data_IF_975633936392
#
_entry.id   IF_975633936392
#
_cell.length_a   1.000
_cell.length_b   1.000
_cell.length_c   1.000
_cell.angle_alpha   90.00
_cell.angle_beta   90.00
_cell.angle_gamma   90.00
#
_symmetry.space_group_name_H-M   'P 1'
#
loop_
_entity.id
_entity.type
_entity.pdbx_description
1 polymer ?
#
# COMPACT_ATOMS: atom_id res chain seq x y z
N UNK A 1 -37.02 -0.59 40.95
CA UNK A 1 -36.19 0.87 40.84
C UNK A 1 -36.79 0.99 39.02
N UNK A 2 -36.32 2.10 38.74
CA UNK A 2 -37.11 2.28 37.16
C UNK A 2 -36.17 2.00 36.07
N UNK A 3 -36.46 0.73 35.84
CA UNK A 3 -35.68 0.07 35.05
C UNK A 3 -35.48 1.03 33.54
N UNK A 4 -36.26 1.90 33.55
CA UNK A 4 -35.62 2.82 32.07
C UNK A 4 -34.55 3.91 32.69
N UNK A 5 -34.68 3.85 34.07
CA UNK A 5 -33.61 5.17 34.18
C UNK A 5 -31.60 4.69 34.29
N UNK A 6 -32.11 2.82 34.41
CA UNK A 6 -30.65 2.17 34.57
C UNK A 6 -30.16 2.27 32.93
N UNK A 7 -31.56 2.08 31.95
CA UNK A 7 -31.26 1.73 30.57
C UNK A 7 -30.50 3.52 30.30
N UNK A 8 -30.97 4.13 30.59
CA UNK A 8 -30.35 5.39 29.89
C UNK A 8 -29.30 5.35 30.76
N UNK A 9 -29.02 4.80 32.16
CA UNK A 9 -27.10 5.10 32.42
C UNK A 9 -26.41 4.40 31.16
N UNK A 10 -27.06 3.13 31.09
CA UNK A 10 -26.22 1.83 30.66
C UNK A 10 -26.05 2.44 28.77
N UNK A 11 -27.11 3.36 28.41
CA UNK A 11 -26.42 4.22 26.78
C UNK A 11 -25.30 5.10 26.85
N UNK A 12 -25.78 5.96 28.24
CA UNK A 12 -24.49 6.79 28.01
C UNK A 12 -22.99 6.47 28.19
N UNK A 13 -23.08 5.31 28.94
CA UNK A 13 -21.75 4.77 29.73
C UNK A 13 -21.28 4.07 28.32
N UNK A 14 -22.15 3.34 27.30
CA UNK A 14 -22.08 2.76 26.49
C UNK A 14 -21.09 3.67 24.95
N UNK A 15 -21.87 5.19 24.75
CA UNK A 15 -21.87 6.14 24.52
C UNK A 15 -20.44 6.76 24.54
N UNK A 16 -20.12 6.69 26.32
CA UNK A 16 -18.46 7.26 26.43
C UNK A 16 -17.55 6.05 25.94
N UNK A 17 -17.62 4.90 26.01
CA UNK A 17 -16.60 3.99 25.88
C UNK A 17 -16.59 3.73 24.15
N UNK A 18 -17.57 3.87 23.15
CA UNK A 18 -17.69 4.08 22.12
C UNK A 18 -16.88 5.46 21.31
N UNK A 19 -16.42 6.49 21.71
CA UNK A 19 -16.09 7.59 22.11
C UNK A 19 -14.69 7.48 22.01
N UNK A 20 -14.26 6.82 23.06
CA UNK A 20 -12.88 6.66 23.85
C UNK A 20 -12.41 5.91 22.69
N UNK A 21 -12.82 5.04 22.10
CA UNK A 21 -12.54 3.53 21.62
C UNK A 21 -12.41 4.07 19.92
N UNK A 22 -13.37 5.11 19.45
CA UNK A 22 -13.66 5.06 17.90
C UNK A 22 -12.93 5.88 17.35
N UNK A 23 -11.71 5.82 16.37
CA UNK A 23 -11.18 6.49 16.01
C UNK A 23 -11.58 7.65 14.89
N UNK A 24 -12.83 7.69 14.74
CA UNK A 24 -14.06 8.67 14.25
C UNK A 24 -14.66 9.58 15.09
N UNK A 25 -14.33 10.86 15.41
CA UNK A 25 -14.74 12.47 16.31
C UNK A 25 -15.93 12.21 16.36
N UNK A 26 -16.81 12.14 16.45
CA UNK A 26 -18.05 12.67 16.24
C UNK A 26 -18.71 14.05 17.29
N UNK A 27 -19.64 14.74 17.01
CA UNK A 27 -19.94 16.05 17.06
C UNK A 27 -20.91 15.98 18.12
N UNK A 28 -21.07 16.56 19.39
CA UNK A 28 -21.67 16.42 20.71
C UNK A 28 -23.27 16.19 20.21
N UNK A 29 -23.99 16.86 19.09
CA UNK A 29 -25.35 16.50 18.57
C UNK A 29 -25.17 15.38 17.86
N UNK A 30 -23.95 14.85 17.29
CA UNK A 30 -24.55 13.53 16.84
C UNK A 30 -24.47 12.42 17.87
N UNK A 31 -23.82 12.47 18.77
CA UNK A 31 -23.51 11.74 19.91
C UNK A 31 -25.16 11.55 20.87
N UNK A 32 -25.70 12.67 20.63
CA UNK A 32 -26.80 12.84 21.45
C UNK A 32 -28.26 12.28 20.52
N UNK A 33 -28.12 12.85 19.07
CA UNK A 33 -28.83 11.98 18.55
C UNK A 33 -28.61 10.22 18.59
N UNK A 34 -27.43 9.67 18.35
CA UNK A 34 -27.13 8.57 18.49
C UNK A 34 -28.36 7.93 19.71
N UNK A 35 -27.72 8.59 20.68
CA UNK A 35 -28.40 8.24 21.91
C UNK A 35 -29.85 7.74 22.15
N UNK A 36 -30.39 9.20 20.73
CA UNK A 36 -32.28 9.21 21.41
C UNK A 36 -32.34 8.06 19.88
N UNK A 37 -31.50 7.66 19.05
CA UNK A 37 -32.10 6.59 18.39
C UNK A 37 -32.13 5.72 18.53
N UNK A 38 -30.92 4.64 19.86
CA UNK A 38 -31.30 3.99 20.64
C UNK A 38 -32.50 3.75 21.29
N UNK A 39 -32.90 4.84 22.18
CA UNK A 39 -33.73 4.70 23.15
C UNK A 39 -35.03 4.27 22.25
N UNK A 40 -35.00 4.94 21.37
CA UNK A 40 -36.20 4.85 20.01
C UNK A 40 -36.88 3.36 19.79
N UNK A 41 -35.28 3.56 19.34
CA UNK A 41 -35.42 1.66 18.65
C UNK A 41 -35.53 0.26 19.93
N UNK A 42 -34.92 1.12 20.92
CA UNK A 42 -34.97 -0.26 21.99
C UNK A 42 -36.65 -0.04 22.41
N UNK A 43 -37.19 1.07 22.75
CA UNK A 43 -38.53 0.90 23.05
C UNK A 43 -39.45 0.39 21.87
N UNK A 44 -39.82 0.64 20.73
CA UNK A 44 -39.99 -0.07 19.49
C UNK A 44 -40.20 -1.64 19.67
N UNK A 45 -38.55 -2.05 19.70
CA UNK A 45 -38.39 -3.61 19.73
C UNK A 45 -39.00 -4.19 21.06
N UNK A 46 -39.05 -3.53 22.08
CA UNK A 46 -39.62 -3.77 23.80
C UNK A 46 -41.06 -4.35 23.36
N UNK A 47 -41.73 -3.56 22.52
CA UNK A 47 -43.23 -4.12 22.51
C UNK A 47 -43.73 -5.05 21.68
N UNK A 48 -42.97 -5.45 20.70
CA UNK A 48 -43.04 -6.57 20.26
C UNK A 48 -42.19 -7.57 20.99
N UNK A 49 -41.09 -7.72 20.84
CA UNK A 49 -39.86 -8.74 21.79
C UNK A 49 -39.11 -7.98 23.15
N UNK A 50 -39.64 -8.03 23.56
CA UNK A 50 -38.78 -7.60 25.14
C UNK A 50 -37.19 -8.04 24.91
N UNK A 51 -36.90 -9.63 24.54
CA UNK A 51 -35.76 -9.75 24.41
C UNK A 51 -34.49 -9.46 23.69
N UNK A 52 -35.27 -8.96 22.70
CA UNK A 52 -33.91 -8.54 21.55
C UNK A 52 -34.19 -6.88 21.47
N UNK A 53 -34.95 -6.18 22.41
CA UNK A 53 -34.05 -4.89 22.50
C UNK A 53 -33.18 -4.15 23.04
N UNK A 54 -32.58 -5.08 23.51
CA UNK A 54 -30.83 -4.95 23.78
C UNK A 54 -29.94 -4.88 22.32
N UNK A 55 -30.50 -5.30 21.09
CA UNK A 55 -30.08 -5.17 20.13
C UNK A 55 -29.55 -3.97 19.33
N UNK A 56 -30.91 -3.00 19.85
CA UNK A 56 -30.74 -1.46 19.75
C UNK A 56 -29.54 -0.86 19.88
N UNK A 57 -28.49 -1.21 20.78
CA UNK A 57 -27.62 -0.93 21.44
C UNK A 57 -26.09 -1.36 20.26
N UNK A 58 -26.50 -2.11 20.19
CA UNK A 58 -25.67 -2.60 19.33
C UNK A 58 -25.44 -2.57 17.42
N UNK A 59 -26.19 -2.25 16.64
CA UNK A 59 -26.62 -2.28 15.47
C UNK A 59 -26.88 -0.45 15.26
N UNK A 60 -26.88 0.48 16.42
CA UNK A 60 -27.23 1.69 16.07
C UNK A 60 -25.89 2.53 15.71
N UNK A 61 -25.03 2.24 16.19
CA UNK A 61 -23.97 3.05 16.31
C UNK A 61 -22.64 2.32 15.01
N UNK A 62 -23.12 1.54 14.67
CA UNK A 62 -22.68 0.97 13.44
C UNK A 62 -22.95 1.48 12.30
N UNK A 63 -24.34 2.12 12.38
CA UNK A 63 -25.28 2.97 10.68
C UNK A 63 -24.43 4.03 10.94
N UNK A 64 -24.20 4.77 12.53
CA UNK A 64 -23.19 6.04 12.21
C UNK A 64 -21.66 5.59 11.63
N UNK A 65 -21.20 4.54 12.01
CA UNK A 65 -19.96 4.73 11.85
C UNK A 65 -19.97 4.41 10.09
N UNK A 66 -20.55 3.51 9.39
CA UNK A 66 -20.92 3.07 8.06
C UNK A 66 -20.83 4.44 7.59
N UNK A 67 -22.10 5.16 7.84
CA UNK A 67 -22.03 6.69 7.37
C UNK A 67 -21.05 7.57 7.13
N UNK A 68 -20.04 7.34 8.23
CA UNK A 68 -18.71 8.29 8.48
C UNK A 68 -17.68 7.66 7.78
N UNK A 69 -17.62 6.57 7.62
CA UNK A 69 -16.41 5.39 7.38
C UNK A 69 -16.63 4.79 6.06
N UNK A 70 -17.42 4.70 5.42
CA UNK A 70 -17.79 4.49 3.90
C UNK A 70 -17.70 2.81 3.85
N UNK A 71 -17.39 2.25 4.89
CA UNK A 71 -16.84 0.50 5.36
C UNK A 71 -17.65 -0.13 6.18
N UNK A 72 -18.41 -0.25 5.86
CA UNK A 72 -19.30 -1.82 6.64
C UNK A 72 -18.42 -2.51 7.21
N UNK A 73 -17.83 -3.05 6.84
CA UNK A 73 -17.22 -4.46 7.95
C UNK A 73 -15.91 -3.65 8.98
N UNK A 74 -15.31 -2.41 8.58
CA UNK A 74 -14.69 -1.58 9.85
C UNK A 74 -15.66 -1.50 11.02
N UNK A 75 -16.95 -0.71 10.42
CA UNK A 75 -17.90 -0.12 10.91
C UNK A 75 -18.56 -1.63 12.05
N UNK A 76 -18.42 -2.49 11.81
CA UNK A 76 -18.81 -3.32 12.53
C UNK A 76 -17.96 -4.12 13.33
N UNK A 77 -16.58 -3.97 13.05
CA UNK A 77 -15.27 -5.00 14.25
C UNK A 77 -15.09 -3.07 14.96
N UNK A 78 -15.45 -2.35 14.83
CA UNK A 78 -14.76 -1.44 16.22
C UNK A 78 -16.19 -1.56 17.23
N UNK A 79 -17.77 -1.86 16.54
CA UNK A 79 -18.48 -1.90 17.64
C UNK A 79 -18.66 -3.30 18.28
N UNK A 80 -18.35 -4.55 17.63
CA UNK A 80 -18.29 -5.09 18.61
C UNK A 80 -16.72 -5.49 19.34
N UNK A 81 -15.74 -4.87 19.14
CA UNK A 81 -14.51 -4.82 20.25
C UNK A 81 -15.18 -3.67 21.48
N UNK A 82 -16.22 -2.56 20.80
CA UNK A 82 -16.30 -1.92 22.04
C UNK A 82 -17.03 -2.77 23.04
N UNK A 83 -18.62 -3.65 22.58
CA UNK A 83 -19.10 -4.38 22.87
C UNK A 83 -18.40 -5.41 24.54
N UNK A 84 -17.53 -6.05 23.51
CA UNK A 84 -16.74 -6.32 24.39
C UNK A 84 -15.82 -5.58 25.40
N UNK A 85 -15.40 -4.81 25.02
CA UNK A 85 -14.83 -3.97 26.47
C UNK A 85 -15.36 -3.34 27.73
N UNK A 86 -16.98 -3.35 27.26
CA UNK A 86 -17.94 -3.25 27.89
C UNK A 86 -18.08 -4.34 28.98
N UNK A 87 -18.45 -5.47 28.32
CA UNK A 87 -18.66 -6.47 28.95
C UNK A 87 -17.76 -7.25 29.72
N UNK A 88 -16.49 -7.40 29.17
CA UNK A 88 -15.49 -7.54 30.00
C UNK A 88 -15.67 -7.19 31.74
N UNK A 89 -15.21 -5.83 31.40
CA UNK A 89 -15.06 -4.73 32.56
C UNK A 89 -16.55 -5.15 33.36
N UNK A 90 -17.44 -5.15 32.88
CA UNK A 90 -19.02 -5.37 33.49
C UNK A 90 -18.63 -6.86 34.38
N UNK A 91 -18.48 -7.95 33.89
CA UNK A 91 -18.14 -9.05 34.59
C UNK A 91 -17.34 -9.18 35.78
N UNK A 92 -16.24 -8.53 35.17
CA UNK A 92 -14.71 -8.23 35.84
C UNK A 92 -15.04 -7.66 37.26
N UNK A 93 -15.77 -6.55 36.95
CA UNK A 93 -16.10 -5.64 38.66
C UNK A 93 -16.72 -6.22 39.23
N UNK A 94 -17.84 -6.69 38.43
CA UNK A 94 -19.30 -7.35 39.51
C UNK A 94 -18.55 -8.64 40.29
N UNK A 95 -17.74 -9.37 39.78
CA UNK A 95 -17.14 -10.78 40.73
C UNK A 95 -16.39 -9.86 41.68
N UNK A 96 -15.39 -9.01 41.45
CA UNK A 96 -14.55 -8.16 42.59
C UNK A 96 -15.15 -7.71 43.51
N UNK A 97 -15.94 -7.21 43.40
CA UNK A 97 -17.01 -6.38 44.35
C UNK A 97 -18.45 -7.05 44.86
N UNK A 98 -18.68 -8.39 44.26
CA UNK A 98 -19.78 -9.39 44.70
C UNK A 98 -18.81 -10.32 45.74
N UNK A 99 -17.34 -10.40 45.44
CA UNK A 99 -16.77 -10.90 46.74
C UNK A 99 -16.12 -10.11 47.78
N UNK A 100 -16.12 -9.14 47.65
CA UNK A 100 -15.32 -7.83 48.79
C UNK A 100 -16.40 -7.57 49.50
N UNK A 101 -18.07 -7.17 48.83
CA UNK A 101 -19.11 -6.65 49.68
C UNK A 101 -20.12 -7.57 50.59
N UNK A 102 -19.97 -8.65 49.78
CA UNK A 102 -21.22 -9.55 49.96
C UNK A 102 -21.94 -9.61 49.39
N UNK A 103 -22.81 -10.36 49.05
CA UNK A 103 -24.34 -10.72 48.11
C UNK A 103 -25.18 -9.47 49.19
N UNK A 104 -25.39 -9.65 50.07
CA UNK A 104 -26.80 -9.08 51.06
C UNK A 104 -25.95 -7.38 50.78
N UNK A 105 -25.00 -6.72 50.89
CA UNK A 105 -24.74 -5.58 50.63
C UNK A 105 -24.71 -5.15 49.03
N UNK A 106 -24.49 -5.97 47.86
CA UNK A 106 -25.00 -5.84 46.73
C UNK A 106 -26.15 -5.63 45.89
N UNK A 107 -27.54 -6.51 46.58
CA UNK A 107 -28.23 -6.29 46.88
C UNK A 107 -29.31 -5.20 47.68
N UNK A 108 -28.63 -4.40 48.40
CA UNK A 108 -29.04 -3.11 48.85
C UNK A 108 -29.32 -1.83 47.76
N UNK A 109 -29.50 -1.06 47.70
CA UNK A 109 -30.03 -0.15 46.99
C UNK A 109 -28.92 0.93 46.56
N UNK A 110 -28.19 0.89 48.34
CA UNK A 110 -26.68 1.71 48.31
C UNK A 110 -25.99 0.98 47.60
N UNK A 111 -25.76 -0.16 48.10
CA UNK A 111 -24.29 -1.37 47.02
C UNK A 111 -24.60 -1.23 45.59
N UNK A 112 -25.81 -1.72 44.95
CA UNK A 112 -26.18 -1.39 43.25
C UNK A 112 -25.78 0.23 42.97
N UNK A 113 -25.56 1.17 43.44
CA UNK A 113 -24.57 2.45 42.92
C UNK A 113 -23.78 2.44 43.29
N UNK A 114 -23.29 1.97 44.20
CA UNK A 114 -21.72 1.58 44.55
C UNK A 114 -21.20 0.75 43.05
N UNK A 115 -21.90 -0.30 43.17
CA UNK A 115 -21.42 -0.91 42.15
C UNK A 115 -21.14 -0.50 40.67
N UNK A 116 -22.60 0.40 40.36
CA UNK A 116 -22.65 1.30 39.04
C UNK A 116 -21.63 1.98 38.78
N UNK A 117 -21.01 3.05 39.86
CA UNK A 117 -19.80 3.84 39.77
C UNK A 117 -18.80 3.07 39.43
N UNK A 118 -18.81 2.40 40.27
CA UNK A 118 -16.97 1.59 40.10
C UNK A 118 -16.75 1.11 38.81
N UNK A 119 -17.63 0.71 38.18
CA UNK A 119 -17.82 -0.08 36.74
C UNK A 119 -17.81 1.22 35.90
N UNK A 120 -18.70 2.29 35.92
CA UNK A 120 -18.47 3.37 35.30
C UNK A 120 -16.74 4.38 35.10
N UNK A 121 -16.36 3.97 36.44
CA UNK A 121 -14.84 4.40 36.44
C UNK A 121 -13.82 3.81 35.71
N UNK A 122 -13.81 2.36 36.14
CA UNK A 122 -12.89 1.58 35.16
C UNK A 122 -13.24 1.44 33.89
N UNK A 123 -14.60 1.47 33.09
CA UNK A 123 -14.88 1.60 32.36
C UNK A 123 -14.43 2.86 31.84
N UNK A 124 -14.70 3.99 32.14
CA UNK A 124 -13.78 5.52 31.17
C UNK A 124 -12.00 5.23 31.39
N UNK A 125 -11.60 4.98 32.22
CA UNK A 125 -10.01 4.80 32.57
C UNK A 125 -9.66 3.60 31.13
N UNK A 126 -10.34 2.74 31.35
CA UNK A 126 -9.95 1.20 30.23
C UNK A 126 -10.02 1.74 28.83
N UNK A 127 -11.11 2.37 28.93
CA UNK A 127 -11.50 2.75 27.57
C UNK A 127 -11.03 3.26 26.65
N UNK A 128 -9.99 4.50 27.23
CA UNK A 128 -9.12 5.84 27.04
C UNK A 128 -8.09 5.12 26.87
N UNK A 129 -7.54 4.01 27.52
CA UNK A 129 -6.22 3.61 27.35
C UNK A 129 -6.16 2.73 26.01
N UNK A 130 -7.01 2.08 25.95
CA UNK A 130 -7.49 0.90 24.32
C UNK A 130 -7.35 1.99 23.35
N UNK A 131 -8.48 2.93 23.75
CA UNK A 131 -8.84 3.82 22.74
C UNK A 131 -7.31 4.48 21.96
N UNK A 132 -6.29 5.01 22.74
CA UNK A 132 -5.17 5.50 22.39
C UNK A 132 -4.02 4.17 21.53
N UNK A 133 -4.09 3.18 22.01
CA UNK A 133 -3.41 2.15 21.47
C UNK A 133 -4.10 1.83 20.21
N UNK A 134 -5.65 1.87 20.01
CA UNK A 134 -6.41 1.63 18.71
C UNK A 134 -6.19 2.59 17.82
N UNK A 135 -6.01 4.13 17.80
CA UNK A 135 -5.48 5.49 17.40
C UNK A 135 -4.39 5.21 16.64
N UNK A 136 -3.68 4.72 17.73
CA UNK A 136 -1.69 4.88 17.03
C UNK A 136 -1.56 3.39 16.28
N UNK A 137 -2.31 2.95 16.28
CA UNK A 137 -2.09 1.25 15.42
C UNK A 137 -3.48 1.14 14.22
N UNK A 138 -3.95 2.32 14.06
CA UNK A 138 -5.20 2.52 13.44
C UNK A 138 -4.68 2.53 11.69
N UNK A 139 -3.78 3.38 11.47
CA UNK A 139 -2.90 2.77 9.60
C UNK A 139 -2.53 1.70 9.97
N UNK A 140 -1.92 1.04 10.51
CA UNK A 140 -1.53 -0.92 10.68
C UNK A 140 -2.86 -1.59 10.18
N UNK A 141 -3.32 -1.39 10.97
CA UNK A 141 -4.82 -2.51 10.79
C UNK A 141 -5.75 -1.91 9.25
N UNK A 142 -6.01 -0.68 9.46
CA UNK A 142 -6.54 -0.11 7.92
C UNK A 142 -5.49 -0.88 6.52
N UNK A 143 -4.58 -0.32 6.75
CA UNK A 143 -3.61 -1.09 5.36
C UNK A 143 -3.94 -2.79 4.88
N UNK A 144 -3.75 -3.20 6.21
CA UNK A 144 -3.59 -4.76 6.40
C UNK A 144 -5.47 -5.78 6.72
N UNK A 145 -5.98 -4.84 6.52
CA UNK A 145 -7.31 -5.34 6.49
C UNK A 145 -7.91 -6.52 6.09
N UNK A 146 -7.25 -6.96 5.01
CA UNK A 146 -7.12 -8.11 4.19
C UNK A 146 -6.62 -9.52 4.56
N UNK A 147 -5.78 -9.04 5.40
CA UNK A 147 -4.66 -10.21 6.31
C UNK A 147 -5.41 -11.43 6.80
N UNK A 148 -5.19 -12.75 7.02
CA UNK A 148 -5.49 -13.94 7.29
C UNK A 148 -5.84 -13.55 9.07
N UNK A 149 -4.49 -12.98 9.10
CA UNK A 149 -4.68 -12.63 11.01
C UNK A 149 -5.93 -11.64 11.22
N UNK A 150 -6.21 -10.64 10.90
CA UNK A 150 -7.38 -9.80 10.59
C UNK A 150 -8.56 -10.46 10.42
N UNK A 151 -8.84 -11.11 9.53
CA UNK A 151 -9.90 -11.71 9.45
C UNK A 151 -9.81 -12.44 10.45
N UNK A 152 -9.19 -13.49 10.81
CA UNK A 152 -8.99 -14.12 11.85
C UNK A 152 -9.05 -13.81 13.18
N UNK A 153 -8.98 -12.55 14.01
CA UNK A 153 -9.33 -11.51 14.97
C UNK A 153 -10.85 -11.45 14.59
N UNK A 154 -11.32 -11.09 13.49
CA UNK A 154 -12.56 -10.37 13.30
C UNK A 154 -13.82 -12.17 13.11
N UNK A 155 -13.23 -13.08 12.97
CA UNK A 155 -14.06 -14.19 13.07
C UNK A 155 -14.28 -15.16 14.27
N UNK A 156 -13.13 -14.40 15.21
CA UNK A 156 -13.18 -14.98 16.56
C UNK A 156 -13.94 -13.67 17.41
N UNK A 157 -14.13 -12.24 17.21
CA UNK A 157 -14.82 -11.59 17.93
C UNK A 157 -16.42 -11.80 17.66
N UNK A 158 -16.29 -11.78 16.18
CA UNK A 158 -17.91 -12.63 15.79
C UNK A 158 -18.65 -13.81 16.76
N UNK A 159 -17.64 -14.81 16.83
CA UNK A 159 -18.02 -15.82 17.74
C UNK A 159 -18.66 -15.99 19.33
N UNK A 160 -16.99 -14.68 19.88
CA UNK A 160 -17.27 -14.58 21.36
C UNK A 160 -18.65 -13.56 21.71
N UNK A 161 -18.94 -12.68 20.38
CA UNK A 161 -20.07 -11.76 20.76
C UNK A 161 -21.58 -12.91 20.49
N UNK A 162 -21.63 -14.01 19.67
CA UNK A 162 -22.61 -14.77 19.76
C UNK A 162 -22.49 -15.98 21.01
N UNK A 163 -21.62 -15.99 21.19
CA UNK A 163 -21.30 -17.09 22.84
C UNK A 163 -21.92 -16.02 23.45
N UNK A 164 -21.89 -14.81 23.67
CA UNK A 164 -22.19 -14.23 25.28
C UNK A 164 -23.63 -14.01 24.91
N UNK A 165 -24.37 -13.58 23.18
CA UNK A 165 -25.77 -13.31 23.83
C UNK A 165 -26.76 -14.79 23.97
N UNK A 166 -25.94 -16.17 23.47
CA UNK A 166 -26.90 -16.97 23.78
C UNK A 166 -26.32 -16.83 25.50
N UNK A 167 -25.64 -17.40 26.30
CA UNK A 167 -25.75 -17.44 27.71
C UNK A 167 -26.48 -16.51 28.40
N UNK A 168 -26.60 -15.35 28.15
CA UNK A 168 -27.27 -14.20 28.35
C UNK A 168 -28.57 -14.36 28.41
N UNK A 169 -29.20 -15.02 27.41
CA UNK A 169 -30.51 -15.61 27.25
C UNK A 169 -30.88 -16.86 27.85
N UNK A 170 -29.74 -17.94 28.10
CA UNK A 170 -30.02 -18.46 28.73
C UNK A 170 -30.04 -18.61 30.51
N UNK A 171 -29.21 -17.76 30.96
CA UNK A 171 -28.96 -17.55 32.58
C UNK A 171 -30.98 -16.71 32.37
N UNK A 172 -31.14 -16.03 32.00
CA UNK A 172 -32.44 -15.45 32.28
C UNK A 172 -33.76 -16.43 32.38
N UNK A 173 -33.50 -17.67 31.81
CA UNK A 173 -34.54 -18.58 32.00
C UNK A 173 -34.44 -19.79 33.01
N UNK A 174 -33.29 -19.60 33.58
CA UNK A 174 -32.59 -20.70 34.91
C UNK A 174 -33.24 -20.19 36.08
N UNK A 175 -33.47 -19.12 36.31
CA UNK A 175 -33.48 -18.41 37.87
C UNK A 175 -32.57 -18.71 38.88
N UNK A 176 -31.45 -19.27 38.79
CA UNK A 176 -30.70 -19.97 39.59
C UNK A 176 -29.37 -18.59 39.85
N UNK A 177 -29.07 -18.02 40.84
CA UNK A 177 -28.36 -17.19 41.02
C UNK A 177 -27.25 -17.71 40.72
N UNK A 178 -27.17 -18.83 41.68
CA UNK A 178 -25.81 -19.27 41.86
C UNK A 178 -24.85 -19.88 40.13
N UNK A 179 -26.08 -19.92 39.10
CA UNK A 179 -25.51 -20.15 37.92
C UNK A 179 -24.73 -19.43 37.35
N UNK A 180 -25.45 -18.00 37.68
CA UNK A 180 -24.65 -16.16 37.44
C UNK A 180 -23.44 -15.98 37.73
N UNK A 181 -23.46 -16.48 38.71
CA UNK A 181 -21.90 -16.01 39.55
C UNK A 181 -20.45 -17.18 38.70
N UNK A 182 -20.84 -18.25 38.23
CA UNK A 182 -20.13 -19.61 37.94
C UNK A 182 -19.84 -19.16 36.24
N UNK A 183 -21.12 -18.58 35.46
CA UNK A 183 -20.54 -18.17 34.42
C UNK A 183 -20.29 -16.69 34.41
N UNK A 184 -20.45 -16.00 34.97
CA UNK A 184 -19.48 -15.02 35.31
C UNK A 184 -18.22 -14.97 35.70
N UNK A 185 -17.40 -16.01 36.12
CA UNK A 185 -16.09 -16.13 35.95
C UNK A 185 -15.93 -17.00 35.18
N UNK A 186 -16.41 -18.02 34.55
CA UNK A 186 -15.47 -18.72 32.72
C UNK A 186 -15.72 -17.33 31.87
N UNK A 187 -16.51 -16.33 31.45
CA UNK A 187 -16.50 -15.33 31.06
C UNK A 187 -15.14 -14.32 31.10
N UNK A 188 -14.63 -14.12 32.41
CA UNK A 188 -13.99 -13.43 32.66
C UNK A 188 -12.58 -13.87 32.16
N UNK A 189 -12.43 -15.28 32.02
CA UNK A 189 -11.35 -16.45 32.06
C UNK A 189 -11.05 -16.05 30.51
N UNK A 190 -12.33 -16.74 29.77
CA UNK A 190 -12.77 -16.72 28.53
C UNK A 190 -12.07 -15.38 27.80
N UNK A 191 -12.93 -14.24 28.37
CA UNK A 191 -12.28 -12.77 27.85
C UNK A 191 -11.04 -12.38 27.88
N UNK A 192 -10.42 -13.17 29.04
CA UNK A 192 -8.65 -12.82 28.89
C UNK A 192 -7.70 -13.82 27.91
N UNK A 193 -8.11 -14.97 27.90
CA UNK A 193 -7.69 -16.14 26.79
C UNK A 193 -8.05 -15.28 25.20
N UNK A 194 -9.40 -14.91 24.88
CA UNK A 194 -9.24 -14.55 23.84
C UNK A 194 -8.75 -13.06 23.79
N UNK A 195 -8.46 -12.02 24.41
CA UNK A 195 -7.49 -10.73 24.55
C UNK A 195 -5.89 -11.06 24.20
N UNK A 196 -5.25 -12.13 24.91
CA UNK A 196 -3.90 -12.67 25.25
C UNK A 196 -4.07 -13.70 23.23
N UNK A 197 -5.00 -14.44 22.64
CA UNK A 197 -5.09 -14.63 21.37
C UNK A 197 -5.39 -13.40 20.42
N UNK A 198 -5.87 -12.43 20.49
CA UNK A 198 -5.62 -11.54 19.48
C UNK A 198 -4.62 -10.57 19.75
N UNK A 199 -3.70 -10.67 20.81
CA UNK A 199 -3.01 -9.61 20.38
C UNK A 199 -2.08 -10.14 20.40
N UNK A 200 -1.75 -11.80 20.04
CA UNK A 200 -0.65 -12.69 19.54
C UNK A 200 -0.84 -12.45 17.69
N UNK A 201 -1.65 -12.59 17.62
CA UNK A 201 -2.29 -12.63 16.19
C UNK A 201 -2.03 -11.33 15.41
N UNK A 202 -2.12 -10.33 16.32
CA UNK A 202 -1.58 -8.77 15.89
C UNK A 202 -0.49 -8.84 16.19
N UNK A 203 0.28 -8.86 16.62
CA UNK A 203 2.25 -9.24 16.95
C UNK A 203 2.55 -10.29 15.99
N UNK A 204 1.93 -11.15 15.22
CA UNK A 204 2.21 -12.17 14.20
C UNK A 204 1.64 -11.35 12.99
N UNK A 205 0.78 -10.76 12.61
CA UNK A 205 0.63 -10.02 11.67
C UNK A 205 1.68 -8.76 11.52
N UNK A 206 2.06 -8.29 12.38
CA UNK A 206 3.51 -6.84 12.28
C UNK A 206 4.62 -8.00 11.98
N UNK A 207 4.53 -8.75 12.40
CA UNK A 207 5.73 -9.62 12.16
C UNK A 207 6.05 -10.04 10.31
N UNK A 208 5.22 -10.48 10.02
CA UNK A 208 4.63 -10.96 8.48
C UNK A 208 4.87 -9.83 7.59
N UNK A 209 4.47 -8.25 8.01
CA UNK A 209 4.92 -7.76 6.87
C UNK A 209 5.89 -6.91 6.95
N UNK A 210 6.57 -6.99 8.19
CA UNK A 210 8.22 -6.31 8.53
C UNK A 210 9.20 -7.58 7.56
N UNK A 211 8.77 -9.43 7.61
CA UNK A 211 9.13 -9.97 6.90
C UNK A 211 9.26 -10.02 5.45
N UNK A 212 7.23 -9.53 5.03
CA UNK A 212 7.37 -9.95 3.31
C UNK A 212 7.91 -8.25 2.60
N UNK A 213 8.42 -6.83 3.76
CA UNK A 213 9.17 -6.13 3.23
C UNK A 213 10.77 -6.75 3.53
N UNK A 214 11.04 -6.89 4.02
CA UNK A 214 12.56 -7.31 3.75
C UNK A 214 13.02 -8.71 2.78
N UNK A 215 11.86 -9.21 2.40
CA UNK A 215 11.74 -9.92 1.12
C UNK A 215 11.92 -9.39 0.00
N UNK A 216 10.93 -8.24 -0.32
CA UNK A 216 11.22 -7.47 -1.17
C UNK A 216 12.56 -6.35 -1.40
N UNK A 217 13.08 -6.52 -0.03
CA UNK A 217 14.62 -5.68 0.07
C UNK A 217 15.79 -6.52 -1.01
N UNK A 218 15.59 -7.51 -0.14
CA UNK A 218 16.21 -8.88 -0.64
C UNK A 218 16.45 -9.13 -2.26
N UNK A 219 15.02 -9.57 -2.84
CA UNK A 219 14.94 -9.46 -4.18
C UNK A 219 15.53 -8.25 -5.30
N UNK A 220 15.07 -6.89 -4.67
CA UNK A 220 15.80 -6.08 -5.36
C UNK A 220 17.25 -5.99 -5.36
N UNK A 221 17.79 -6.52 -4.32
CA UNK A 221 19.43 -6.51 -4.42
C UNK A 221 19.65 -7.97 -4.64
N UNK A 222 18.69 -9.01 -5.29
CA UNK A 222 19.84 -9.94 -6.33
C UNK A 222 19.81 -9.21 -7.75
N UNK A 223 18.25 -8.63 -7.98
CA UNK A 223 18.14 -7.97 -9.34
C UNK A 223 19.59 -6.93 -10.11
N UNK A 224 19.55 -6.41 -8.43
CA UNK A 224 20.73 -5.58 -8.58
C UNK A 224 22.38 -6.18 -8.76
N UNK A 225 22.69 -7.19 -7.56
CA UNK A 225 23.55 -7.92 -7.71
C UNK A 225 23.64 -8.66 -9.44
N UNK A 226 22.93 -8.87 -9.99
CA UNK A 226 22.72 -9.71 -11.22
C UNK A 226 23.56 -8.40 -12.31
N UNK A 227 22.69 -7.43 -12.51
CA UNK A 227 22.33 -6.65 -13.21
C UNK A 227 24.72 -5.94 -13.15
N UNK A 228 24.92 -6.08 -11.58
CA UNK A 228 26.30 -5.19 -11.48
C UNK A 228 27.33 -6.79 -12.31
N UNK A 229 27.22 -8.04 -12.13
CA UNK A 229 27.84 -8.81 -12.61
C UNK A 229 27.66 -8.67 -14.11
N UNK A 230 26.96 -9.12 -14.53
CA UNK A 230 26.19 -8.80 -16.26
C UNK A 230 27.44 -7.45 -16.40
N UNK A 231 27.68 -6.05 -15.82
CA UNK A 231 28.30 -5.04 -16.48
C UNK A 231 29.96 -5.77 -16.11
N UNK A 232 30.11 -6.38 -15.36
CA UNK A 232 31.21 -6.29 -14.51
C UNK A 232 31.73 -7.62 -15.77
N UNK A 233 30.95 -8.85 -16.34
CA UNK A 233 31.44 -9.26 -17.69
C UNK A 233 31.69 -8.79 -18.65
N UNK A 234 30.42 -7.77 -18.91
CA UNK A 234 31.04 -7.25 -20.10
C UNK A 234 32.37 -6.01 -20.15
N UNK A 235 32.79 -5.48 -18.79
CA UNK A 235 33.97 -4.27 -18.60
C UNK A 235 35.27 -5.40 -18.86
N UNK A 236 35.24 -6.66 -18.26
CA UNK A 236 36.11 -7.66 -18.54
C UNK A 236 36.23 -8.39 -20.00
N UNK A 237 35.33 -8.55 -20.87
CA UNK A 237 35.27 -8.71 -22.00
C UNK A 237 36.39 -7.54 -22.87
N UNK A 238 35.58 -6.32 -22.38
CA UNK A 238 36.21 -4.99 -23.17
C UNK A 238 37.55 -4.90 -22.70
N UNK A 239 38.17 -5.81 -21.68
CA UNK A 239 39.05 -5.31 -21.43
C UNK A 239 40.24 -6.21 -21.94
N UNK A 240 39.74 -7.84 -22.43
CA UNK A 240 40.30 -8.74 -23.21
C UNK A 240 40.38 -8.17 -24.39
N UNK A 241 39.59 -8.05 -25.07
CA UNK A 241 39.86 -7.39 -26.38
C UNK A 241 40.53 -6.27 -26.74
N UNK A 242 40.78 -5.40 -25.78
CA UNK A 242 41.47 -4.08 -25.65
C UNK A 242 43.03 -4.70 -25.64
N UNK A 243 43.15 -5.50 -24.46
CA UNK A 243 44.40 -6.06 -24.09
C UNK A 243 44.79 -6.71 -25.64
N UNK A 244 44.24 -7.65 -26.52
CA UNK A 244 44.00 -8.38 -27.80
C UNK A 244 44.74 -7.21 -28.40
N UNK A 245 44.24 -6.25 -28.90
CA UNK A 245 44.08 -5.33 -30.08
C UNK A 245 45.69 -3.99 -29.84
N UNK A 246 46.23 -4.18 -28.57
CA UNK A 246 47.28 -3.39 -28.07
C UNK A 246 48.47 -4.71 -28.25
N UNK A 247 48.33 -6.03 -28.10
CA UNK A 247 49.04 -7.23 -27.80
C UNK A 247 49.25 -7.36 -29.25
N UNK A 248 48.43 -7.36 -30.30
CA UNK A 248 49.02 -7.33 -31.79
C UNK A 248 49.48 -6.37 -32.66
N UNK A 249 49.15 -4.85 -31.95
CA UNK A 249 49.76 -3.65 -32.56
C UNK A 249 51.09 -3.99 -32.31
N UNK A 250 51.87 -4.37 -31.01
CA UNK A 250 52.79 -4.23 -30.36
C UNK A 250 53.69 -5.26 -30.98
N UNK A 251 53.06 -6.55 -31.24
CA UNK A 251 53.74 -7.46 -32.56
C UNK A 251 54.47 -6.89 -33.75
N UNK A 252 53.37 -6.22 -34.45
CA UNK A 252 53.68 -5.67 -35.35
C UNK A 252 54.90 -4.72 -35.74
N UNK A 253 55.14 -3.68 -34.37
CA UNK A 253 55.32 -3.15 -34.27
C UNK A 253 57.32 -3.60 -33.81
N UNK A 254 57.33 -4.43 -33.14
CA UNK A 254 58.31 -5.55 -32.39
C UNK A 254 59.09 -6.12 -34.24
N UNK A 255 58.17 -6.78 -35.18
CA UNK A 255 58.75 -7.04 -36.53
C UNK A 255 58.65 -6.21 -37.64
N UNK A 256 58.69 -4.99 -37.10
CA UNK A 256 59.04 -3.71 -37.88
C UNK A 256 57.98 -3.84 -39.23
N UNK A 257 57.11 -4.47 -39.39
CA UNK A 257 56.12 -4.59 -40.42
C UNK A 257 54.65 -3.66 -40.13
N UNK A 258 55.41 -2.17 -41.06
CA UNK A 258 54.25 -1.32 -40.71
C UNK A 258 53.76 -1.61 -41.74
N UNK A 259 53.29 -2.21 -42.89
CA UNK A 259 52.60 -2.67 -44.35
C UNK A 259 51.39 -3.29 -43.57
N UNK A 260 51.45 -4.51 -42.60
CA UNK A 260 51.09 -5.36 -41.92
C UNK A 260 50.12 -4.57 -41.06
N UNK A 261 50.73 -3.44 -39.99
CA UNK A 261 49.99 -2.71 -38.68
C UNK A 261 48.89 -1.72 -39.68
N UNK A 262 49.41 -1.05 -40.75
CA UNK A 262 47.95 -0.41 -41.58
C UNK A 262 46.89 -1.48 -42.05
N UNK A 263 47.40 -2.55 -42.50
CA UNK A 263 46.07 -2.83 -43.01
C UNK A 263 45.18 -3.11 -41.78
N UNK A 264 46.02 -3.82 -40.68
CA UNK A 264 45.32 -4.32 -39.56
C UNK A 264 44.50 -3.64 -38.70
N UNK A 265 45.27 -2.08 -38.81
CA UNK A 265 44.76 -1.08 -37.83
C UNK A 265 43.71 -0.57 -38.86
N UNK A 266 43.45 -0.49 -40.19
CA UNK A 266 42.23 0.15 -41.09
C UNK A 266 41.34 -0.81 -41.32
N UNK A 267 41.60 -2.34 -40.76
CA UNK A 267 40.44 -3.09 -41.18
C UNK A 267 39.78 -3.52 -39.92
N UNK A 268 40.25 -3.22 -38.97
CA UNK A 268 39.63 -4.03 -37.20
C UNK A 268 39.83 -2.43 -36.72
N UNK A 269 40.62 -1.80 -36.56
CA UNK A 269 40.81 -1.05 -35.15
C UNK A 269 40.06 0.80 -35.85
N UNK A 270 40.22 1.07 -36.74
CA UNK A 270 39.74 2.38 -37.73
C UNK A 270 38.59 2.07 -37.59
N UNK A 271 37.82 0.77 -37.86
CA UNK A 271 35.92 0.95 -38.01
C UNK A 271 35.50 0.82 -36.84
N UNK A 272 35.95 0.18 -35.57
CA UNK A 272 35.79 0.78 -34.28
C UNK A 272 35.25 1.99 -33.92
N UNK A 273 36.44 3.00 -34.06
CA UNK A 273 37.02 4.23 -33.94
C UNK A 273 35.62 4.72 -34.47
N UNK A 274 35.38 4.71 -36.23
CA UNK A 274 34.20 5.18 -36.79
C UNK A 274 32.95 4.68 -36.05
N UNK A 275 32.81 3.53 -36.07
CA UNK A 275 31.35 3.40 -34.78
C UNK A 275 30.96 3.70 -33.52
N UNK A 276 32.35 4.03 -32.77
CA UNK A 276 31.79 4.70 -31.52
C UNK A 276 32.03 6.04 -31.52
N UNK A 277 32.52 6.66 -33.15
CA UNK A 277 32.50 8.36 -33.56
C UNK A 277 31.12 9.02 -33.80
N UNK A 278 30.47 7.68 -34.46
CA UNK A 278 29.04 8.09 -34.99
C UNK A 278 28.16 7.96 -33.87
N UNK A 279 28.44 6.80 -33.01
CA UNK A 279 27.62 7.04 -31.88
C UNK A 279 27.96 8.19 -30.60
N UNK A 280 29.12 8.18 -30.71
CA UNK A 280 29.93 9.31 -29.05
C UNK A 280 28.94 10.82 -29.60
N UNK A 281 29.03 11.25 -30.82
CA UNK A 281 28.56 13.04 -31.13
C UNK A 281 27.11 12.97 -30.83
N UNK A 282 26.06 11.89 -30.62
CA UNK A 282 25.05 11.47 -29.92
C UNK A 282 25.09 11.37 -28.63
N UNK A 283 25.79 10.45 -28.55
CA UNK A 283 26.02 10.61 -26.60
C UNK A 283 26.48 11.45 -25.91
N UNK A 284 27.24 13.06 -26.49
CA UNK A 284 27.51 13.70 -26.06
C UNK A 284 26.61 15.00 -25.25
N UNK A 285 25.43 14.41 -25.98
CA UNK A 285 23.92 15.70 -25.47
C UNK A 285 24.05 15.17 -23.90
N UNK A 286 23.81 13.51 -24.05
CA UNK A 286 23.87 12.90 -22.59
C UNK A 286 24.61 13.65 -21.20
N UNK A 287 25.33 14.13 -21.66
CA UNK A 287 26.32 14.92 -20.76
C UNK A 287 25.49 16.34 -19.64
N UNK A 288 24.39 16.43 -20.34
CA UNK A 288 23.43 18.04 -19.85
C UNK A 288 22.43 16.90 -19.15
N UNK A 289 22.29 15.65 -18.84
CA UNK A 289 21.71 15.10 -17.96
C UNK A 289 22.78 15.22 -16.24
N UNK A 290 22.59 15.70 -15.42
CA UNK A 290 23.19 15.93 -14.63
C UNK A 290 22.66 15.19 -13.33
N UNK A 291 21.57 13.96 -13.30
CA UNK A 291 20.94 13.25 -12.72
C UNK A 291 21.47 11.77 -12.79
N UNK A 292 22.61 10.96 -11.95
CA UNK A 292 23.15 10.22 -12.49
C UNK A 292 22.52 8.91 -13.10
N UNK A 293 21.39 8.76 -12.18
CA UNK A 293 20.42 7.37 -12.37
C UNK A 293 20.03 7.48 -14.10
N UNK A 294 18.96 8.47 -14.01
CA UNK A 294 18.49 9.38 -15.11
C UNK A 294 19.35 8.56 -16.52
N UNK A 295 20.81 9.67 -16.47
CA UNK A 295 21.78 9.52 -17.37
C UNK A 295 22.66 8.26 -17.83
N UNK A 296 22.53 7.51 -16.19
CA UNK A 296 23.21 5.52 -16.68
C UNK A 296 21.98 5.18 -17.24
N UNK A 297 20.63 5.02 -17.13
CA UNK A 297 19.82 4.62 -17.72
C UNK A 297 19.39 5.01 -19.42
N UNK A 298 19.34 6.02 -19.81
CA UNK A 298 19.31 6.66 -21.05
C UNK A 298 20.31 5.89 -21.70
N UNK A 299 21.73 6.47 -21.69
CA UNK A 299 22.99 5.55 -21.75
C UNK A 299 22.88 4.47 -22.42
N UNK A 300 22.21 3.47 -21.18
CA UNK A 300 22.02 1.72 -21.40
C UNK A 300 21.16 1.51 -22.58
N UNK A 301 20.00 2.46 -22.28
CA UNK A 301 19.37 1.79 -23.95
C UNK A 301 19.35 2.53 -24.44
N UNK A 302 19.97 3.76 -24.88
CA UNK A 302 20.53 4.71 -26.45
C UNK A 302 21.74 3.56 -26.99
N UNK A 303 22.42 3.02 -26.02
CA UNK A 303 23.61 2.12 -26.85
C UNK A 303 22.85 0.77 -27.25
N UNK A 304 21.97 0.43 -26.37
CA UNK A 304 21.43 -1.25 -26.57
C UNK A 304 20.48 -1.06 -28.08
N UNK A 305 20.24 0.20 -28.53
CA UNK A 305 18.75 0.63 -29.17
C UNK A 305 20.27 0.47 -30.63
N UNK A 306 20.92 1.43 -30.19
CA UNK A 306 21.91 1.34 -31.48
C UNK A 306 22.98 -0.22 -31.70
N UNK A 307 22.99 -0.78 -31.06
CA UNK A 307 23.71 -1.89 -31.19
C UNK A 307 22.56 -3.13 -32.01
N UNK A 308 21.14 -2.33 -31.88
CA UNK A 308 20.01 -3.54 -32.39
C UNK A 308 19.63 -2.92 -33.73
N UNK A 309 20.63 -1.73 -34.05
CA UNK A 309 20.56 -1.01 -35.67
C UNK A 309 19.34 -0.54 -35.35
N UNK A 310 18.67 0.61 -34.22
CA UNK A 310 17.64 1.80 -34.18
C UNK A 310 18.54 2.64 -34.37
N UNK A 311 18.50 3.41 -35.26
CA UNK A 311 18.78 4.62 -35.56
C UNK A 311 18.53 5.80 -34.69
N UNK A 312 18.90 6.12 -33.22
CA UNK A 312 18.85 7.13 -32.51
C UNK A 312 19.00 8.40 -32.10
N UNK A 313 18.03 9.54 -32.51
CA UNK A 313 18.67 10.85 -32.45
C UNK A 313 18.54 11.67 -30.82
N UNK A 314 19.24 12.82 -30.21
CA UNK A 314 18.94 12.58 -29.05
C UNK A 314 19.23 14.41 -29.15
N UNK A 315 18.06 15.16 -28.36
CA UNK A 315 18.24 16.65 -28.20
C UNK A 315 18.15 16.81 -26.84
N UNK A 316 19.05 17.10 -26.59
CA UNK A 316 19.22 17.49 -24.61
C UNK A 316 20.12 18.48 -24.90
N UNK A 317 19.56 20.05 -25.00
CA UNK A 317 20.82 20.81 -25.23
C UNK A 317 20.98 22.19 -23.60
N UNK A 318 20.03 21.59 -22.90
CA UNK A 318 19.88 22.45 -21.47
C UNK A 318 20.10 21.45 -20.64
N UNK A 319 21.22 21.60 -19.52
CA UNK A 319 21.43 20.78 -18.37
C UNK A 319 19.85 20.31 -17.53
N UNK A 320 19.62 18.85 -17.26
CA UNK A 320 18.50 18.40 -16.28
C UNK A 320 19.41 18.59 -15.05
N UNK A 321 18.99 19.23 -14.31
CA UNK A 321 19.57 19.39 -12.45
C UNK A 321 18.89 17.95 -12.04
N UNK A 322 17.08 19.12 -12.14
CA UNK A 322 16.14 18.23 -11.08
C UNK A 322 14.77 18.01 -11.71
N UNK A 323 14.49 17.28 -11.54
CA UNK A 323 12.85 16.55 -11.50
C UNK A 323 12.57 16.24 -10.46
N UNK A 324 11.28 16.76 -10.21
CA UNK A 324 10.30 16.93 -9.04
C UNK A 324 9.64 15.76 -8.84
N UNK A 325 9.94 14.50 -9.19
CA UNK A 325 9.53 13.01 -8.67
C UNK A 325 10.35 12.04 -8.44
N UNK A 326 9.55 10.88 -7.57
CA UNK A 326 10.94 9.91 -7.32
C UNK A 326 11.63 9.71 -8.33
N UNK A 327 13.01 9.22 -8.01
CA UNK A 327 13.79 9.21 -8.75
C UNK A 327 13.41 7.91 -9.01
N UNK A 328 13.42 6.67 -8.23
CA UNK A 328 13.06 5.20 -9.05
C UNK A 328 11.72 5.55 -9.92
N UNK A 329 10.85 5.76 -9.36
CA UNK A 329 9.37 5.74 -10.48
C UNK A 329 9.51 6.27 -11.46
N UNK A 330 10.28 7.70 -11.92
CA UNK A 330 10.79 8.26 -12.91
C UNK A 330 11.38 7.27 -13.56
N UNK A 331 12.91 6.66 -12.91
CA UNK A 331 13.90 5.98 -14.08
C UNK A 331 12.91 5.05 -14.86
N UNK A 332 11.53 3.77 -13.94
CA UNK A 332 10.72 2.89 -14.27
C UNK A 332 9.63 3.61 -15.52
N UNK A 333 9.12 4.64 -15.62
CA UNK A 333 8.34 5.76 -16.49
C UNK A 333 9.27 5.74 -17.47
N UNK A 334 10.60 6.20 -17.42
CA UNK A 334 11.15 6.72 -18.67
C UNK A 334 11.92 5.62 -19.65
N UNK A 335 12.45 4.62 -18.64
CA UNK A 335 12.63 3.22 -18.68
C UNK A 335 11.70 2.14 -19.75
N UNK A 336 10.53 1.91 -18.77
CA UNK A 336 9.00 1.27 -19.73
C UNK A 336 8.92 1.77 -20.90
N UNK A 337 8.88 3.76 -21.34
CA UNK A 337 8.84 4.20 -22.50
C UNK A 337 9.79 3.80 -23.89
N UNK A 338 11.19 4.11 -23.25
CA UNK A 338 12.44 3.41 -23.94
C UNK A 338 12.36 2.56 -24.73
N UNK A 339 12.13 0.96 -23.42
CA UNK A 339 11.94 -0.17 -24.30
C UNK A 339 10.84 -0.22 -25.35
N UNK A 340 9.15 0.62 -24.91
CA UNK A 340 8.65 0.11 -25.83
C UNK A 340 9.13 0.83 -27.26
N UNK A 341 9.56 2.17 -27.27
CA UNK A 341 9.96 2.58 -28.12
C UNK A 341 11.38 1.88 -29.16
N UNK A 342 12.18 1.74 -28.37
CA UNK A 342 13.01 0.13 -29.28
C UNK A 342 12.44 -0.88 -29.97
N UNK A 343 11.88 -1.39 -29.22
CA UNK A 343 10.57 -2.48 -29.94
C UNK A 343 9.76 -2.00 -30.99
N UNK A 344 9.19 -1.56 -30.64
CA UNK A 344 8.43 -0.60 -31.87
C UNK A 344 9.01 -0.31 -33.36
N UNK A 345 10.03 0.31 -33.20
CA UNK A 345 10.71 1.09 -34.03
C UNK A 345 11.91 -0.48 -34.62
N UNK A 346 12.10 -1.32 -33.90
CA UNK A 346 12.60 -2.61 -34.79
C UNK A 346 12.01 -3.28 -35.56
N UNK A 347 10.56 -3.36 -35.26
CA UNK A 347 9.45 -3.79 -36.24
C UNK A 347 9.07 -3.15 -37.61
N UNK A 348 9.69 -1.67 -37.19
CA UNK A 348 9.33 -0.64 -38.35
C UNK A 348 10.19 -1.39 -39.41
N UNK A 349 10.09 -0.44 -40.41
CA UNK A 349 10.82 -0.04 -41.74
C UNK A 349 12.16 0.91 -41.30
N UNK A 350 11.63 1.66 -41.26
CA UNK A 350 12.75 3.21 -41.06
C UNK A 350 13.37 2.74 -39.62
N UNK A 351 12.87 2.09 -38.74
CA UNK A 351 13.84 1.94 -37.42
C UNK A 351 14.15 3.02 -36.44
N UNK A 352 13.83 4.50 -36.34
CA UNK A 352 14.28 5.68 -35.93
C UNK A 352 13.39 5.49 -34.78
N UNK A 353 14.57 6.04 -33.66
CA UNK A 353 13.82 6.39 -32.47
C UNK A 353 14.49 7.92 -32.16
N UNK A 354 13.54 9.10 -31.61
CA UNK A 354 13.76 10.47 -31.14
C UNK A 354 13.91 10.37 -29.59
N UNK A 355 15.20 10.88 -29.36
CA UNK A 355 14.35 10.90 -27.57
C UNK A 355 15.03 12.77 -27.50
N UNK A 356 13.94 13.32 -26.30
CA UNK A 356 14.60 14.65 -26.28
C UNK A 356 13.87 14.75 -24.70
N UNK A 357 15.48 16.10 -24.21
CA UNK A 357 14.98 16.37 -22.47
C UNK A 357 14.68 17.32 -22.56
N UNK A 358 13.97 18.52 -22.25
CA UNK A 358 13.21 19.94 -22.66
C UNK A 358 13.13 20.09 -21.20
N UNK A 359 14.01 21.17 -20.50
CA UNK A 359 13.55 22.31 -19.33
C UNK A 359 12.99 23.90 -19.66
N UNK A 360 11.84 23.82 -19.13
CA UNK A 360 11.15 24.34 -19.21
C UNK A 360 11.25 25.57 -17.89
N UNK A 361 11.35 26.89 -17.89
CA UNK A 361 11.56 27.30 -16.55
C UNK A 361 10.94 26.67 -15.32
N UNK A 362 9.49 26.38 -15.65
CA UNK A 362 9.30 25.87 -14.53
C UNK A 362 8.56 24.06 -14.90
N UNK A 363 9.02 23.07 -15.50
CA UNK A 363 8.99 21.89 -15.72
C UNK A 363 10.06 21.29 -16.61
N UNK A 364 10.17 19.77 -16.64
CA UNK A 364 11.07 18.92 -17.21
C UNK A 364 10.02 18.09 -18.29
N UNK A 365 10.38 18.31 -19.31
CA UNK A 365 9.06 17.47 -20.60
C UNK A 365 10.27 16.38 -21.02
N UNK A 366 10.29 15.08 -21.42
CA UNK A 366 10.74 14.30 -21.56
C UNK A 366 9.94 13.39 -22.66
N UNK A 367 10.33 13.64 -23.94
CA UNK A 367 10.08 13.29 -25.15
C UNK A 367 10.50 11.98 -25.41
N UNK A 368 9.39 10.69 -26.13
CA UNK A 368 10.48 9.68 -26.80
C UNK A 368 9.81 9.63 -27.99
N UNK A 369 10.17 9.54 -29.14
CA UNK A 369 9.36 9.20 -30.39
C UNK A 369 9.70 7.98 -31.10
N UNK A 370 9.32 7.31 -31.85
CA UNK A 370 9.55 5.72 -32.56
C UNK A 370 8.64 5.79 -34.00
N UNK A 371 9.55 5.54 -34.61
CA UNK A 371 8.62 4.48 -35.62
C UNK A 371 8.04 3.77 -35.54
N UNK A 372 6.83 2.91 -35.97
CA UNK A 372 6.43 1.99 -36.28
C UNK A 372 5.79 0.88 -37.34
N UNK A 373 5.40 -0.27 -37.14
CA UNK A 373 4.49 -1.20 -38.31
C UNK A 373 3.15 -1.08 -38.18
N UNK A 374 2.01 -0.93 -38.68
CA UNK A 374 0.92 -1.50 -38.45
C UNK A 374 0.16 -0.13 -38.12
N UNK A 375 -1.33 -0.46 -38.02
CA UNK A 375 -2.27 0.84 -37.31
C UNK A 375 -2.38 0.29 -35.57
N UNK A 376 -2.22 1.78 -35.35
CA UNK A 376 -1.88 1.33 -34.07
C UNK A 376 -3.17 1.66 -33.46
N UNK A 377 -4.28 0.45 -32.22
CA UNK A 377 -5.19 0.40 -32.33
C UNK A 377 -5.33 1.86 -31.50
N UNK A 378 -6.64 2.45 -31.32
CA UNK A 378 -7.47 3.68 -30.53
C UNK A 378 -6.40 3.95 -28.85
N UNK A 379 -6.44 4.82 -28.91
CA UNK A 379 -5.96 5.08 -27.70
C UNK A 379 -6.20 4.45 -26.01
N UNK A 380 -7.65 4.64 -25.87
CA UNK A 380 -8.17 3.86 -25.11
C UNK A 380 -7.95 2.66 -24.52
N UNK A 381 -7.40 1.97 -25.86
CA UNK A 381 -7.07 0.52 -25.25
C UNK A 381 -5.62 0.18 -25.08
N UNK A 382 -5.17 0.91 -25.63
CA UNK A 382 -3.57 0.93 -25.09
C UNK A 382 -3.10 1.10 -23.88
N UNK A 383 -4.28 1.41 -22.93
CA UNK A 383 -4.06 1.60 -21.43
C UNK A 383 -5.03 0.64 -20.71
N UNK A 384 -5.29 0.11 -21.13
CA UNK A 384 -6.02 -1.30 -20.53
C UNK A 384 -5.09 -2.54 -19.93
N UNK A 385 -5.36 -2.94 -18.83
CA UNK A 385 -4.47 -3.86 -18.47
C UNK A 385 -4.52 -5.09 -19.19
N UNK A 386 -3.48 -5.51 -19.55
CA UNK A 386 -2.95 -6.99 -20.29
C UNK A 386 -3.41 -7.03 -21.49
N UNK A 387 -3.85 -5.68 -22.30
CA UNK A 387 -3.56 -5.04 -23.92
C UNK A 387 -2.32 -4.99 -24.57
N UNK A 388 -1.88 -5.86 -25.61
CA UNK A 388 -1.01 -5.56 -26.19
C UNK A 388 -1.04 -5.56 -27.77
N UNK A 389 -0.44 -5.12 -28.15
CA UNK A 389 -0.77 -5.61 -30.35
C UNK A 389 0.33 -6.39 -30.69
N UNK A 390 1.13 -6.75 -29.46
CA UNK A 390 2.00 -7.90 -29.72
C UNK A 390 2.47 -9.29 -29.11
N UNK A 391 0.86 -9.30 -29.03
CA UNK A 391 0.47 -11.31 -28.58
C UNK A 391 0.30 -11.35 -26.86
N UNK A 392 0.16 -12.24 -26.95
CA UNK A 392 -0.51 -13.30 -24.96
C UNK A 392 0.88 -13.10 -24.29
N UNK A 393 0.81 -12.86 -23.06
CA UNK A 393 2.03 -12.30 -21.80
C UNK A 393 2.40 -11.04 -21.86
N UNK A 394 1.95 -9.83 -22.65
CA UNK A 394 2.15 -8.50 -22.99
C UNK A 394 1.63 -7.87 -22.51
N UNK A 395 1.91 -6.11 -22.30
CA UNK A 395 0.77 -5.53 -22.06
C UNK A 395 1.21 -4.58 -20.78
N UNK A 396 1.87 -5.23 -19.88
CA UNK A 396 1.44 -4.20 -18.59
C UNK A 396 2.47 -3.05 -18.30
N UNK A 397 3.26 -2.83 -19.41
CA UNK A 397 4.17 -1.24 -19.13
C UNK A 397 3.92 -0.11 -19.22
N UNK A 398 2.68 -0.06 -20.48
CA UNK A 398 2.40 1.33 -20.30
C UNK A 398 0.95 1.48 -19.51
N UNK A 399 0.50 0.33 -19.00
CA UNK A 399 -0.36 0.65 -17.60
C UNK A 399 0.28 0.79 -16.41
N UNK A 400 1.21 0.11 -15.74
CA UNK A 400 2.63 0.11 -14.72
C UNK A 400 2.82 1.72 -14.93
N UNK A 401 2.94 2.14 -16.31
CA UNK A 401 3.34 3.84 -16.37
C UNK A 401 2.72 4.61 -15.71
N UNK A 402 1.47 4.33 -16.24
CA UNK A 402 0.40 5.03 -15.83
C UNK A 402 -0.09 5.19 -14.63
N UNK A 403 -0.11 3.83 -13.94
CA UNK A 403 -0.51 4.11 -12.50
C UNK A 403 0.56 4.38 -11.91
N UNK A 404 1.92 4.42 -11.90
CA UNK A 404 3.02 5.21 -11.11
C UNK A 404 2.63 6.72 -11.46
N UNK A 405 2.40 7.55 -12.92
CA UNK A 405 2.29 8.78 -12.92
C UNK A 405 0.92 9.39 -12.48
N UNK A 406 0.00 8.65 -12.45
CA UNK A 406 -1.39 8.84 -11.44
C UNK A 406 -1.24 8.95 -9.53
N UNK A 407 0.19 8.55 -9.32
CA UNK A 407 0.22 8.76 -8.27
C UNK A 407 0.46 10.23 -7.97
N UNK A 408 0.90 11.29 -8.66
CA UNK A 408 1.36 12.39 -8.63
C UNK A 408 0.67 13.35 -9.34
N UNK A 409 0.36 14.46 -8.45
CA UNK A 409 -0.44 15.88 -9.20
C UNK A 409 0.29 16.17 -10.12
N UNK A 410 1.13 16.49 -10.37
CA UNK A 410 2.63 17.46 -10.56
C UNK A 410 3.06 16.79 -12.32
N UNK A 411 2.53 16.01 -12.43
CA UNK A 411 2.81 15.16 -13.88
C UNK A 411 1.80 14.35 -14.93
N UNK A 412 1.96 14.50 -15.86
CA UNK A 412 1.07 14.27 -17.07
C UNK A 412 1.92 12.98 -18.09
N UNK A 413 1.11 11.93 -18.18
CA UNK A 413 1.93 11.12 -19.50
C UNK A 413 0.81 11.54 -20.50
N UNK A 414 1.17 12.28 -21.80
CA UNK A 414 0.45 12.31 -23.10
C UNK A 414 1.30 11.39 -24.20
N UNK A 415 0.30 10.91 -24.62
CA UNK A 415 0.46 9.91 -26.12
C UNK A 415 0.07 10.83 -27.76
N UNK A 416 0.79 10.75 -28.43
CA UNK A 416 0.36 11.11 -29.65
C UNK A 416 0.65 10.27 -30.76
N UNK A 417 -0.19 10.29 -31.52
CA UNK A 417 0.29 9.00 -32.78
C UNK A 417 0.56 9.72 -34.07
N UNK A 418 0.80 9.46 -35.07
CA UNK A 418 1.10 10.17 -36.28
C UNK A 418 1.13 9.50 -36.99
N UNK A 419 0.70 9.28 -38.41
CA UNK A 419 0.68 8.51 -39.73
C UNK A 419 2.23 8.02 -39.40
N UNK A 420 3.28 8.13 -38.93
CA UNK A 420 4.68 7.70 -39.03
C UNK A 420 5.42 7.62 -37.87
N UNK A 421 5.05 8.08 -36.52
CA UNK A 421 5.49 8.13 -35.75
C UNK A 421 4.27 8.10 -34.35
N UNK A 422 5.04 7.15 -33.26
CA UNK A 422 4.18 6.77 -31.99
C UNK A 422 4.86 7.91 -31.15
N UNK A 423 4.95 9.12 -30.35
CA UNK A 423 5.15 9.89 -29.37
C UNK A 423 4.23 9.78 -27.86
N UNK A 424 5.27 9.84 -27.43
CA UNK A 424 5.20 9.46 -25.54
C UNK A 424 5.87 10.87 -25.03
N UNK A 425 5.09 11.37 -24.54
CA UNK A 425 5.65 12.46 -23.49
C UNK A 425 5.27 12.91 -21.74
N UNK A 426 6.52 12.54 -21.16
CA UNK A 426 6.20 12.97 -20.02
C UNK A 426 6.36 14.34 -19.40
N UNK A 427 5.62 15.30 -18.89
CA UNK A 427 5.54 16.59 -18.39
C UNK A 427 5.69 16.45 -16.69
N UNK A 428 6.66 16.43 -16.62
CA UNK A 428 7.27 16.81 -14.29
C UNK A 428 7.16 18.25 -14.52
N UNK A 429 5.91 18.88 -13.69
CA UNK A 429 6.35 20.42 -13.59
C UNK A 429 6.81 20.36 -12.00
N UNK A 430 7.61 21.49 -12.09
CA UNK A 430 8.63 21.98 -10.81
C UNK A 430 7.53 22.80 -10.09
N UNK A 431 6.69 23.33 -10.41
CA UNK A 431 5.72 23.55 -9.14
C UNK A 431 5.37 23.40 -8.19
#
# INVERSE_FOLDING_TARGET
MNEFFLFLLSVILMLITFRNISPYKFNIKEYIIMGLTIVFINRLILMFYPRLASISMYFTPIYFLCKKSNKIIRSFMIQIFVCLVIVFIDSFTSIILLNILGIEYSSSTLGYYTIFASIALLLYFFSKFIGKLLIKYNGFIFENWKSKYIILINLLLVLTFGSFYITYNWNELTDNSYLSQENGVIFTIYGFVIMVICGSLFFMSKKEEKFKYKQLQLDNLEEYTENLEKLYMDMRKFRHDYINIISSMAGFIEERDIDSLEDHFNKHIYPLNNKMNKNNYKLDLLKNIKLSQIKGLISGKVIRAQELGVETIIDIVEPITIIKMDIIDISRCVGIILDNAIEAALESEKKVMDIALINKNNSVIIVVANTFKGEIPSLSKLFKDGFSTKGENRGLGLSNCKDIIGRYKNISLDTAITDVQFIQEITVSNK
#
